data_IF_470761667483
#
_entry.id   IF_470761667483
#
_cell.length_a   1.000
_cell.length_b   1.000
_cell.length_c   1.000
_cell.angle_alpha   90.00
_cell.angle_beta   90.00
_cell.angle_gamma   90.00
#
_symmetry.space_group_name_H-M   'P 1'
#
loop_
_entity.id
_entity.type
_entity.pdbx_description
1 polymer ?
#
# COMPACT_ATOMS: atom_id res chain seq x y z
N UNK A 1 -3.39 -4.86 12.82
CA UNK A 1 -2.33 -3.84 12.09
C UNK A 1 -1.24 -4.12 12.07
N UNK A 2 0.09 -5.03 12.87
CA UNK A 2 1.38 -4.85 12.67
C UNK A 2 1.78 -5.66 11.24
N UNK A 3 0.82 -6.59 11.13
CA UNK A 3 0.87 -7.75 9.83
C UNK A 3 0.30 -7.06 8.60
N UNK A 4 -0.27 -6.60 8.49
CA UNK A 4 -0.89 -5.87 6.75
C UNK A 4 0.42 -4.41 6.79
N UNK A 5 0.85 -3.75 8.12
CA UNK A 5 1.99 -3.31 7.37
C UNK A 5 3.29 -3.58 7.23
N UNK A 6 3.83 -4.63 7.76
CA UNK A 6 4.81 -5.80 7.24
C UNK A 6 4.98 -6.28 5.87
N UNK A 7 3.93 -6.36 5.54
CA UNK A 7 3.75 -6.95 3.99
C UNK A 7 3.57 -5.80 3.27
N UNK A 8 3.13 -4.63 3.38
CA UNK A 8 3.04 -3.84 2.54
C UNK A 8 4.81 -2.96 2.34
N UNK A 9 5.07 -2.85 3.66
CA UNK A 9 6.85 -2.45 3.66
C UNK A 9 7.83 -3.39 2.69
N UNK A 10 7.31 -4.78 3.06
CA UNK A 10 8.10 -5.73 2.50
C UNK A 10 7.91 -5.55 0.65
N UNK A 11 6.94 -5.82 0.22
CA UNK A 11 6.50 -4.97 -1.11
C UNK A 11 7.07 -3.75 -1.40
N UNK A 12 7.15 -3.01 -0.25
CA UNK A 12 7.82 -1.44 -0.97
C UNK A 12 9.62 -2.12 -1.16
N UNK A 13 9.96 -2.52 -0.18
CA UNK A 13 11.57 -3.39 -0.29
C UNK A 13 11.44 -3.30 -1.61
N UNK A 14 10.73 -4.60 -1.89
CA UNK A 14 10.78 -5.69 -3.06
C UNK A 14 10.86 -4.41 -4.22
N UNK A 15 9.95 -3.94 -4.45
CA UNK A 15 9.57 -3.16 -5.36
C UNK A 15 10.80 -2.00 -5.24
N UNK A 16 11.34 -1.42 -4.51
CA UNK A 16 12.48 -1.09 -5.06
C UNK A 16 13.87 -1.46 -5.00
N UNK A 17 14.05 -2.24 -4.70
CA UNK A 17 15.48 -3.01 -5.35
C UNK A 17 15.11 -3.95 -7.11
N UNK A 18 14.07 -4.44 -7.18
CA UNK A 18 13.67 -4.81 -8.53
C UNK A 18 14.20 -3.64 -9.60
N UNK A 19 12.90 -2.18 -9.30
CA UNK A 19 13.26 -1.58 -9.71
C UNK A 19 15.08 -0.49 -10.29
N UNK A 20 15.38 -0.53 -9.25
CA UNK A 20 16.61 -0.09 -9.06
C UNK A 20 17.60 -1.31 -10.44
N UNK A 21 17.00 -2.38 -10.04
CA UNK A 21 17.96 -3.20 -10.73
C UNK A 21 17.68 -3.22 -12.14
N UNK A 22 16.67 -2.93 -12.81
CA UNK A 22 16.06 -2.57 -13.89
C UNK A 22 16.37 -1.60 -14.57
N UNK A 23 16.55 -0.32 -13.53
CA UNK A 23 17.21 1.14 -14.35
C UNK A 23 18.94 0.38 -14.61
N UNK A 24 19.45 -0.30 -13.68
CA UNK A 24 21.01 -0.51 -14.25
C UNK A 24 21.20 -1.31 -15.23
N UNK A 25 19.94 -2.63 -15.51
CA UNK A 25 19.83 -3.64 -16.25
C UNK A 25 19.91 -2.70 -17.53
N UNK A 26 18.60 -1.39 -17.89
CA UNK A 26 18.23 -1.06 -18.49
C UNK A 26 19.32 0.00 -19.06
N UNK A 27 20.37 0.82 -18.20
CA UNK A 27 21.40 1.73 -18.91
C UNK A 27 22.70 0.90 -18.96
N UNK A 28 23.17 -0.49 -18.68
CA UNK A 28 24.21 -1.20 -19.07
C UNK A 28 23.97 -2.13 -20.79
N UNK A 29 23.02 -2.25 -20.54
CA UNK A 29 22.70 -3.01 -21.54
C UNK A 29 21.94 -2.49 -22.84
N UNK A 30 21.23 -1.83 -22.90
CA UNK A 30 20.50 -0.77 -23.58
C UNK A 30 20.30 0.38 -23.43
N UNK A 31 20.97 1.47 -23.18
CA UNK A 31 21.06 2.66 -22.70
C UNK A 31 20.55 3.50 -24.23
N UNK A 32 20.62 3.31 -25.01
CA UNK A 32 19.91 4.06 -26.24
C UNK A 32 18.04 3.80 -25.75
N UNK A 33 17.52 3.08 -25.32
CA UNK A 33 15.91 2.64 -24.92
C UNK A 33 16.03 2.25 -23.47
N UNK A 34 15.05 3.37 -22.79
CA UNK A 34 14.38 3.75 -22.05
C UNK A 34 13.40 3.00 -21.30
N UNK A 35 13.56 1.21 -21.30
CA UNK A 35 12.16 0.62 -20.97
C UNK A 35 11.81 0.97 -19.20
N UNK A 36 12.89 1.67 -18.36
CA UNK A 36 12.53 0.78 -17.17
C UNK A 36 11.80 1.73 -16.56
N UNK A 37 11.31 2.63 -17.53
CA UNK A 37 10.21 3.57 -16.92
C UNK A 37 8.19 3.08 -17.00
N UNK A 38 8.37 1.82 -18.12
CA UNK A 38 7.42 1.01 -18.03
C UNK A 38 6.86 0.32 -16.63
N UNK A 39 7.95 -0.58 -16.10
CA UNK A 39 7.59 -1.10 -15.22
C UNK A 39 7.50 -0.40 -13.59
N UNK A 40 8.46 0.46 -13.92
CA UNK A 40 8.20 1.83 -12.86
C UNK A 40 7.29 2.20 -12.69
N UNK A 41 6.32 2.68 -13.90
CA UNK A 41 5.51 3.29 -13.48
C UNK A 41 3.90 2.89 -13.33
N UNK A 42 3.93 1.54 -14.35
CA UNK A 42 2.91 0.57 -14.23
C UNK A 42 2.69 -0.10 -12.75
N UNK A 43 4.10 -0.82 -12.22
CA UNK A 43 3.96 -1.39 -10.73
C UNK A 43 3.66 -0.40 -9.76
N UNK A 44 3.97 1.00 -9.76
CA UNK A 44 4.45 1.86 -8.82
C UNK A 44 3.03 2.43 -8.49
N UNK A 45 1.98 2.23 -9.86
CA UNK A 45 0.01 2.55 -9.98
C UNK A 45 -0.32 1.65 -9.16
N UNK A 46 -0.23 0.55 -8.86
CA UNK A 46 -0.96 -0.68 -8.79
C UNK A 46 -0.27 -0.86 -6.73
N UNK A 47 0.49 -0.39 -6.70
CA UNK A 47 1.36 -0.06 -5.32
C UNK A 47 1.06 1.03 -4.69
N UNK A 48 0.41 2.10 -5.33
CA UNK A 48 -0.22 3.55 -4.72
C UNK A 48 -1.77 3.46 -4.26
N UNK A 49 -2.34 2.59 -5.56
CA UNK A 49 -4.24 2.12 -5.66
C UNK A 49 -3.62 1.37 -4.14
N UNK A 50 -3.21 0.42 -3.77
CA UNK A 50 -3.19 -0.67 -2.42
C UNK A 50 -2.38 0.17 -1.44
N UNK A 51 -2.24 0.91 -1.46
CA UNK A 51 -1.69 2.00 0.23
C UNK A 51 -3.11 2.51 0.47
N UNK A 52 -4.09 3.32 -1.01
CA UNK A 52 -4.50 3.96 -0.85
C UNK A 52 -6.10 3.31 -0.31
N UNK A 53 -6.00 2.46 -1.06
CA UNK A 53 -7.01 1.40 -0.61
C UNK A 53 -7.43 0.65 0.81
N UNK A 54 -5.76 0.12 0.93
CA UNK A 54 -5.77 -0.28 2.64
C UNK A 54 -5.88 1.11 3.73
N UNK A 55 -5.61 2.23 3.14
CA UNK A 55 -5.35 3.28 4.07
C UNK A 55 -7.33 3.53 4.79
N UNK A 56 -7.70 4.09 3.49
CA UNK A 56 -9.47 3.99 3.40
C UNK A 56 -10.38 3.25 4.19
N UNK A 57 -10.02 2.06 3.84
CA UNK A 57 -10.53 0.54 4.03
C UNK A 57 -10.17 0.34 6.12
N UNK A 58 -8.88 1.00 6.39
CA UNK A 58 -8.76 1.13 7.98
C UNK A 58 -9.41 1.98 8.45
N UNK A 59 -9.48 3.16 7.60
CA UNK A 59 -10.62 4.83 8.18
C UNK A 59 -11.59 4.08 8.27
N UNK A 60 -12.46 3.59 7.42
CA UNK A 60 -13.99 2.97 7.61
C UNK A 60 -14.20 1.87 8.31
N UNK A 61 -13.00 1.18 8.66
CA UNK A 61 -13.38 -0.04 9.68
C UNK A 61 -13.29 0.71 11.42
N UNK A 62 -12.50 1.49 11.43
CA UNK A 62 -12.00 2.24 12.89
C UNK A 62 -13.33 3.06 13.13
N UNK A 63 -13.84 3.59 12.20
CA UNK A 63 -15.16 4.42 12.36
C UNK A 63 -16.68 3.58 12.91
N UNK A 64 -16.70 2.36 11.79
CA UNK A 64 -17.69 1.38 12.60
C UNK A 64 -17.27 0.68 13.64
N UNK A 65 -16.00 0.29 14.45
CA UNK A 65 -15.87 0.17 15.54
C UNK A 65 -16.43 0.91 16.44
N UNK A 66 -16.08 2.41 16.47
CA UNK A 66 -16.05 3.56 17.08
C UNK A 66 -17.86 3.48 17.51
N UNK A 67 -18.63 3.96 16.28
CA UNK A 67 -20.01 4.13 16.37
C UNK A 67 -20.56 2.51 16.88
N UNK A 68 -19.98 1.61 16.80
CA UNK A 68 -20.98 0.25 17.56
C UNK A 68 -20.30 0.33 19.25
N UNK A 69 -19.17 0.74 19.22
CA UNK A 69 -18.58 1.07 21.14
C UNK A 69 -20.09 2.04 21.73
N UNK A 70 -20.13 3.19 21.16
CA UNK A 70 -20.70 3.99 21.47
C UNK A 70 -22.05 3.43 21.60
N UNK A 71 -22.81 3.18 20.41
CA UNK A 71 -24.23 2.45 20.32
C UNK A 71 -24.13 1.66 21.68
N UNK A 72 -23.31 0.62 21.60
CA UNK A 72 -23.50 -0.34 23.07
C UNK A 72 -23.03 0.24 24.53
N UNK A 73 -22.51 1.26 24.35
CA UNK A 73 -21.82 2.18 25.53
C UNK A 73 -23.42 3.23 26.34
N UNK A 74 -24.30 3.65 25.35
CA UNK A 74 -25.47 4.09 25.18
C UNK A 74 -26.49 3.32 26.12
N UNK A 75 -26.41 1.59 25.34
CA UNK A 75 -27.14 0.91 25.35
C UNK A 75 -27.60 0.46 26.75
N UNK A 76 -26.17 0.45 27.29
CA UNK A 76 -26.06 -0.51 28.77
C UNK A 76 -26.07 0.74 29.91
N UNK A 77 -25.78 1.94 28.85
CA UNK A 77 -26.42 3.00 30.14
C UNK A 77 -27.88 3.26 30.25
N UNK A 78 -28.61 3.06 29.31
CA UNK A 78 -30.46 3.24 29.12
C UNK A 78 -30.78 1.93 30.02
N UNK A 79 -29.97 1.00 30.12
CA UNK A 79 -30.84 -0.65 31.08
C UNK A 79 -30.75 -0.53 32.49
#
# INVERSE_FOLDING_TARGET
MEEARRGFIAHLIVYILVNVMLIVVNLVYVPKVIWFFYPLIGWGIGLAMHYLFAVRWIEKTLMEKEAKAEYRARKAVSQ
#
